data_IF_730255005685
#
_entry.id   IF_730255005685
#
_cell.length_a   1.000
_cell.length_b   1.000
_cell.length_c   1.000
_cell.angle_alpha   90.00
_cell.angle_beta   90.00
_cell.angle_gamma   90.00
#
_symmetry.space_group_name_H-M   'P 1'
#
loop_
_entity.id
_entity.type
_entity.pdbx_description
1 polymer ?
#
# COMPACT_ATOMS: atom_id res chain seq x y z
N UNK A 1 -27.05 67.62 -44.47
CA UNK A 1 -27.11 66.23 -44.21
C UNK A 1 -25.89 65.49 -44.43
N UNK A 2 -25.82 65.08 -42.89
CA UNK A 2 -24.47 64.23 -42.03
C UNK A 2 -24.57 62.68 -43.06
N UNK A 3 -23.13 62.35 -43.23
CA UNK A 3 -22.93 61.27 -43.62
C UNK A 3 -22.78 60.26 -42.24
N UNK A 4 -23.49 59.44 -42.06
CA UNK A 4 -23.41 58.36 -40.93
C UNK A 4 -21.97 57.25 -41.52
N UNK A 5 -21.10 57.60 -40.88
CA UNK A 5 -19.85 56.34 -41.49
C UNK A 5 -20.37 54.95 -40.32
N UNK A 6 -20.49 53.70 -41.31
CA UNK A 6 -20.35 52.40 -40.24
C UNK A 6 -19.64 51.87 -40.17
N UNK A 7 -19.04 51.86 -38.78
CA UNK A 7 -17.84 51.06 -38.31
C UNK A 7 -18.11 49.54 -38.63
N UNK A 8 -17.76 48.82 -38.67
CA UNK A 8 -17.93 47.11 -38.92
C UNK A 8 -17.48 46.74 -37.80
N UNK A 9 -18.45 46.26 -36.63
CA UNK A 9 -18.09 45.61 -35.47
C UNK A 9 -17.24 44.29 -35.70
N UNK A 10 -16.44 43.75 -35.61
CA UNK A 10 -15.77 42.33 -36.42
C UNK A 10 -16.25 42.16 -34.87
N UNK A 11 -16.94 41.20 -34.74
CA UNK A 11 -17.36 39.74 -33.97
C UNK A 11 -16.00 38.44 -33.90
N UNK A 12 -15.10 38.60 -32.87
CA UNK A 12 -14.14 37.72 -32.61
C UNK A 12 -14.99 36.50 -31.98
N UNK A 13 -14.65 35.77 -32.80
CA UNK A 13 -15.33 34.41 -32.29
C UNK A 13 -14.07 33.86 -31.93
N UNK A 14 -14.36 33.67 -30.15
CA UNK A 14 -13.52 32.94 -29.11
C UNK A 14 -13.88 31.62 -29.79
N UNK A 15 -12.82 30.70 -30.10
CA UNK A 15 -13.22 29.34 -30.17
C UNK A 15 -12.54 28.79 -28.95
N UNK A 16 -13.61 28.64 -27.90
CA UNK A 16 -13.26 27.83 -26.64
C UNK A 16 -13.13 26.41 -26.99
N UNK A 17 -11.92 26.38 -27.60
CA UNK A 17 -11.62 24.77 -27.08
C UNK A 17 -11.68 23.85 -25.84
N UNK A 18 -12.56 23.13 -25.89
CA UNK A 18 -12.72 22.25 -24.81
C UNK A 18 -11.14 21.55 -24.48
N UNK A 19 -10.95 22.25 -23.00
CA UNK A 19 -9.65 21.63 -22.12
C UNK A 19 -10.15 20.08 -22.06
N UNK A 20 -9.69 19.18 -23.12
CA UNK A 20 -9.12 18.07 -22.81
C UNK A 20 -9.26 17.26 -21.80
N UNK A 21 -10.30 17.24 -20.73
CA UNK A 21 -10.05 16.37 -19.25
C UNK A 21 -8.66 15.60 -19.19
N UNK A 22 -7.40 16.12 -18.27
CA UNK A 22 -6.47 15.70 -17.94
C UNK A 22 -6.75 13.79 -17.80
N UNK A 23 -6.32 13.40 -18.80
CA UNK A 23 -6.39 11.91 -19.08
C UNK A 23 -5.21 11.45 -17.92
N UNK A 24 -5.62 10.60 -16.75
CA UNK A 24 -4.88 9.74 -15.80
C UNK A 24 -3.65 9.38 -16.79
N UNK A 25 -2.58 9.64 -16.70
CA UNK A 25 -1.21 8.71 -17.02
C UNK A 25 -0.49 7.87 -16.51
N UNK A 26 -0.62 6.87 -16.50
CA UNK A 26 0.59 5.98 -15.81
C UNK A 26 2.02 5.93 -16.05
N UNK A 27 2.80 6.17 -15.09
CA UNK A 27 4.15 6.65 -14.94
C UNK A 27 4.54 5.18 -14.63
N UNK A 28 5.11 4.18 -15.69
CA UNK A 28 6.21 3.19 -15.29
C UNK A 28 7.29 3.27 -14.59
N UNK A 29 7.64 2.30 -13.14
CA UNK A 29 8.75 2.73 -12.77
C UNK A 29 10.08 1.80 -13.28
N UNK A 30 10.90 2.19 -13.70
CA UNK A 30 12.36 1.88 -14.64
C UNK A 30 12.92 1.02 -13.69
N UNK A 31 12.34 -0.17 -13.20
CA UNK A 31 12.96 -1.43 -12.64
C UNK A 31 13.25 -2.58 -13.72
N UNK A 32 14.51 -2.95 -13.58
CA UNK A 32 14.82 -4.13 -14.54
C UNK A 32 13.93 -5.17 -14.14
N UNK A 33 14.04 -6.28 -15.33
CA UNK A 33 13.47 -7.39 -15.06
C UNK A 33 14.41 -8.63 -14.53
N UNK A 34 14.23 -9.68 -13.72
CA UNK A 34 15.36 -10.43 -13.50
C UNK A 34 14.93 -12.17 -14.23
N UNK A 35 15.77 -12.56 -14.76
CA UNK A 35 16.02 -13.76 -15.34
C UNK A 35 14.88 -14.85 -14.89
N UNK A 36 13.86 -15.34 -14.99
CA UNK A 36 13.32 -16.44 -14.54
C UNK A 36 12.08 -15.89 -13.39
N UNK A 37 11.52 -14.91 -13.41
CA UNK A 37 10.76 -13.97 -12.48
C UNK A 37 10.57 -12.88 -13.30
N UNK A 38 9.10 -12.11 -12.57
CA UNK A 38 8.49 -11.34 -12.89
C UNK A 38 8.64 -9.90 -12.02
N UNK A 39 9.57 -9.07 -12.11
CA UNK A 39 9.35 -7.79 -11.37
C UNK A 39 8.32 -7.08 -10.83
N UNK A 40 7.62 -7.51 -9.88
CA UNK A 40 6.12 -7.04 -9.50
C UNK A 40 6.48 -5.75 -8.79
N UNK A 41 6.38 -4.26 -8.87
CA UNK A 41 6.37 -3.06 -7.94
C UNK A 41 5.22 -2.96 -6.91
N UNK A 42 4.96 -3.65 -6.13
CA UNK A 42 3.82 -3.49 -4.65
C UNK A 42 4.43 -2.41 -3.37
N UNK A 43 3.11 -2.19 -2.70
CA UNK A 43 2.97 -1.44 -1.91
C UNK A 43 1.94 -1.92 -1.10
N UNK A 44 2.03 -2.51 0.19
CA UNK A 44 1.21 -3.73 0.78
C UNK A 44 0.67 -3.13 2.15
N UNK A 45 1.60 -1.75 2.41
CA UNK A 45 0.83 -1.10 3.90
C UNK A 45 0.19 0.45 3.18
N UNK A 46 -0.88 0.68 3.21
CA UNK A 46 -1.96 1.84 3.11
C UNK A 46 -2.96 1.89 3.81
N UNK A 47 -3.65 3.46 4.01
CA UNK A 47 -4.91 3.53 4.57
C UNK A 47 -5.59 4.73 3.99
N UNK A 48 -6.99 4.33 4.42
CA UNK A 48 -8.50 5.17 3.93
C UNK A 48 -9.03 5.72 4.73
N UNK A 49 -10.41 6.41 4.59
CA UNK A 49 -11.39 6.82 5.54
C UNK A 49 -11.91 5.58 6.58
N UNK A 50 -11.80 4.35 6.31
CA UNK A 50 -12.29 3.44 6.70
C UNK A 50 -11.29 3.28 7.75
N UNK A 51 -10.04 3.25 8.05
CA UNK A 51 -9.37 3.70 9.61
C UNK A 51 -8.95 5.40 9.95
N UNK A 52 -7.99 5.67 9.25
CA UNK A 52 -7.59 6.94 9.46
C UNK A 52 -6.75 7.37 8.08
N UNK A 53 -6.83 6.47 7.29
CA UNK A 53 -6.57 7.23 5.97
C UNK A 53 -7.65 8.64 5.62
N UNK A 54 -7.22 9.49 4.82
CA UNK A 54 -8.49 10.52 4.81
C UNK A 54 -8.99 10.49 3.32
N UNK A 55 -8.42 9.22 2.15
CA UNK A 55 -9.03 9.21 0.97
C UNK A 55 -9.98 7.48 1.07
N UNK A 56 -11.14 7.61 -0.36
CA UNK A 56 -11.63 7.05 -0.62
C UNK A 56 -10.71 5.70 -0.89
N UNK A 57 -11.11 4.77 -0.75
CA UNK A 57 -10.03 2.80 -1.39
C UNK A 57 -10.37 3.38 -2.56
N UNK A 58 -10.77 3.78 -3.47
CA UNK A 58 -10.65 3.63 -4.74
C UNK A 58 -9.40 4.42 -5.08
N UNK A 59 -8.94 5.85 -4.55
CA UNK A 59 -7.95 6.86 -5.11
C UNK A 59 -6.97 5.79 -4.47
N UNK A 60 -6.41 5.02 -4.10
CA UNK A 60 -5.40 4.23 -3.83
C UNK A 60 -5.03 3.38 -5.15
N UNK A 61 -6.30 2.75 -5.75
CA UNK A 61 -6.05 2.08 -6.86
C UNK A 61 -5.83 3.08 -7.78
N UNK A 62 -5.87 4.27 -8.30
CA UNK A 62 -5.89 5.25 -9.13
C UNK A 62 -4.40 5.83 -8.27
N UNK A 63 -3.93 5.72 -7.44
CA UNK A 63 -2.71 5.95 -7.11
C UNK A 63 -1.74 5.19 -7.38
N UNK A 64 -2.20 3.73 -7.03
CA UNK A 64 -1.23 2.65 -7.77
C UNK A 64 -0.95 2.52 -9.06
N UNK A 65 -1.94 2.31 -9.84
CA UNK A 65 -1.75 2.92 -11.31
C UNK A 65 -1.07 3.69 -12.19
N UNK A 66 -1.54 5.04 -11.32
CA UNK A 66 -0.32 6.23 -11.55
C UNK A 66 0.65 6.04 -11.60
N UNK A 67 1.20 5.46 -10.47
CA UNK A 67 2.54 5.81 -9.79
C UNK A 67 3.36 4.65 -10.79
N UNK A 68 2.33 3.47 -11.38
CA UNK A 68 3.25 2.21 -11.85
C UNK A 68 3.33 0.85 -11.26
N UNK A 69 2.74 0.94 -10.24
CA UNK A 69 2.83 -0.51 -9.41
C UNK A 69 1.60 -1.51 -10.23
N UNK A 70 2.17 -2.93 -9.60
CA UNK A 70 1.40 -4.14 -9.76
C UNK A 70 0.26 -4.83 -9.17
N UNK A 71 0.30 -4.67 -7.90
CA UNK A 71 0.01 -4.82 -6.71
C UNK A 71 -0.17 -3.50 -5.48
N UNK A 72 -1.44 -3.85 -4.86
CA UNK A 72 -1.15 -2.95 -3.46
C UNK A 72 -2.38 -4.26 -2.81
N UNK A 73 -1.95 -3.53 -1.31
CA UNK A 73 -2.63 -4.22 -0.15
C UNK A 73 -3.30 -2.95 0.97
N UNK A 74 -4.42 -2.82 0.69
CA UNK A 74 -5.51 -1.90 1.86
C UNK A 74 -5.29 -2.12 3.04
N UNK A 75 -4.59 -1.59 3.82
CA UNK A 75 -4.32 -2.15 5.45
C UNK A 75 -4.67 -1.45 6.43
N UNK A 76 -6.27 -1.32 6.13
CA UNK A 76 -6.39 -0.27 7.36
C UNK A 76 -6.74 -0.75 8.63
N UNK A 77 -6.69 -0.51 9.70
CA UNK A 77 -5.90 -0.67 10.76
C UNK A 77 -7.61 -1.74 11.66
N UNK A 78 -7.32 -2.29 12.15
CA UNK A 78 -8.06 -3.76 12.76
C UNK A 78 -8.85 -2.54 14.02
N UNK A 79 -7.84 -1.90 14.49
CA UNK A 79 -8.92 -1.18 16.34
C UNK A 79 -8.69 0.31 15.89
N UNK A 80 -7.99 1.09 15.30
CA UNK A 80 -8.19 2.16 15.13
C UNK A 80 -9.18 3.15 14.08
N UNK A 81 -10.34 3.65 13.91
CA UNK A 81 -11.47 4.05 13.24
C UNK A 81 -11.78 5.04 13.96
N UNK A 82 -10.88 6.31 13.79
CA UNK A 82 -11.32 7.78 14.38
C UNK A 82 -12.64 8.66 13.44
N UNK A 83 -13.34 8.03 12.05
CA UNK A 83 -14.45 8.10 11.58
C UNK A 83 -15.71 7.41 11.48
N UNK A 84 -15.15 6.85 12.83
CA UNK A 84 -16.58 5.84 12.34
C UNK A 84 -18.27 6.04 12.55
N UNK A 85 -18.18 7.68 13.33
CA UNK A 85 -19.73 8.40 13.10
C UNK A 85 -20.14 8.77 11.69
N UNK A 86 -19.13 8.23 10.72
CA UNK A 86 -19.90 8.83 8.98
C UNK A 86 -19.38 8.02 8.23
N UNK A 87 -18.45 6.50 8.60
CA UNK A 87 -17.70 5.38 7.70
C UNK A 87 -17.92 3.96 8.43
N UNK A 88 -18.52 2.81 7.94
CA UNK A 88 -18.01 1.80 8.49
C UNK A 88 -17.32 1.55 9.10
N UNK A 89 -17.08 0.34 10.49
CA UNK A 89 -16.10 -0.16 11.02
C UNK A 89 -15.39 -1.28 10.46
N UNK A 90 -16.38 -2.06 9.35
CA UNK A 90 -16.05 -3.37 8.35
C UNK A 90 -14.84 -2.99 8.04
N UNK A 91 -13.95 -3.78 8.40
CA UNK A 91 -12.57 -3.94 7.53
C UNK A 91 -12.54 -4.31 6.64
N UNK A 92 -13.68 -5.36 5.99
CA UNK A 92 -13.80 -5.79 4.52
C UNK A 92 -13.83 -4.78 3.41
N UNK A 93 -14.92 -3.46 4.02
CA UNK A 93 -15.16 -3.02 2.87
C UNK A 93 -14.45 -2.27 2.01
N UNK A 94 -12.72 -1.70 2.51
CA UNK A 94 -11.91 -1.12 1.71
C UNK A 94 -12.14 -2.29 0.39
N UNK A 95 -11.46 -3.34 0.33
CA UNK A 95 -10.89 -3.84 0.07
C UNK A 95 -12.65 -4.67 -1.26
N UNK A 96 -13.43 -4.47 -0.61
CA UNK A 96 -14.14 -5.01 -1.46
C UNK A 96 -14.89 -3.69 -2.17
N UNK A 97 -14.80 -2.33 -2.11
CA UNK A 97 -15.13 -1.47 -2.70
C UNK A 97 -14.07 -0.90 -3.68
N UNK A 98 -12.61 -1.22 -3.55
CA UNK A 98 -11.47 -0.87 -4.83
C UNK A 98 -11.70 -2.08 -5.47
N UNK A 99 -12.03 -3.51 -5.42
CA UNK A 99 -11.93 -4.57 -6.20
C UNK A 99 -11.88 -4.36 -7.49
N UNK A 100 -13.20 -3.43 -7.67
CA UNK A 100 -14.12 -3.61 -9.15
C UNK A 100 -12.87 -3.12 -10.00
N UNK A 101 -12.33 -1.47 -9.14
CA UNK A 101 -11.67 -0.55 -10.26
C UNK A 101 -10.36 -1.19 -9.94
N UNK A 102 -9.20 -2.00 -9.14
CA UNK A 102 -8.20 -2.73 -9.37
C UNK A 102 -8.39 -3.79 -10.61
N UNK A 103 -9.39 -4.64 -10.71
CA UNK A 103 -9.77 -5.24 -11.90
C UNK A 103 -9.50 -4.87 -13.51
N UNK A 104 -10.64 -3.78 -13.58
CA UNK A 104 -10.40 -2.73 -14.54
C UNK A 104 -8.94 -2.28 -14.78
N UNK A 105 -8.18 -2.03 -13.97
CA UNK A 105 -7.22 -0.76 -14.13
C UNK A 105 -5.83 -1.71 -14.16
N UNK A 106 -5.85 -3.68 -13.87
CA UNK A 106 -4.54 -5.17 -13.70
C UNK A 106 -4.13 -4.33 -12.71
N UNK A 107 -4.37 -4.29 -11.17
CA UNK A 107 -3.71 -3.90 -10.15
C UNK A 107 -4.11 -5.55 -9.23
N UNK A 108 -3.08 -5.87 -8.99
CA UNK A 108 -3.30 -6.93 -8.08
C UNK A 108 -3.92 -6.38 -6.49
N UNK A 109 -5.16 -6.41 -6.36
CA UNK A 109 -5.62 -6.22 -5.24
C UNK A 109 -5.49 -6.86 -4.07
N UNK A 110 -4.22 -7.31 -3.08
CA UNK A 110 -4.24 -8.42 -2.12
C UNK A 110 -4.87 -8.13 -0.96
N UNK A 111 -5.75 -8.66 -0.57
CA UNK A 111 -6.68 -8.60 1.26
C UNK A 111 -5.45 -8.61 1.83
N UNK A 112 -5.96 -7.41 2.75
CA UNK A 112 -5.30 -7.76 3.84
C UNK A 112 -5.46 -6.15 4.95
N UNK A 113 -4.47 -6.14 5.96
CA UNK A 113 -5.03 -5.67 7.33
C UNK A 113 -4.20 -5.46 7.95
N UNK A 114 -4.09 -4.53 8.59
CA UNK A 114 -2.60 -3.92 9.92
C UNK A 114 -3.71 -4.28 11.17
N UNK A 115 -2.78 -5.62 11.87
CA UNK A 115 -2.93 -5.57 13.03
C UNK A 115 -2.24 -4.85 14.06
N UNK A 116 -3.19 -4.01 14.59
CA UNK A 116 -2.46 -2.33 15.39
C UNK A 116 -2.95 -3.00 16.80
N UNK A 117 -1.68 -2.70 17.80
CA UNK A 117 -1.98 -2.83 19.37
C UNK A 117 -0.99 -2.12 19.87
N UNK A 118 -1.52 -1.24 20.92
CA UNK A 118 -0.66 -0.22 20.74
C UNK A 118 0.37 0.07 19.61
N UNK A 119 1.67 0.44 20.11
CA UNK A 119 2.97 0.72 19.28
C UNK A 119 3.53 -0.73 18.45
N UNK A 120 2.76 -1.54 18.47
CA UNK A 120 2.98 -3.17 17.83
C UNK A 120 1.98 -2.96 16.83
N UNK A 121 2.54 -3.06 15.44
CA UNK A 121 1.93 -3.07 14.26
C UNK A 121 2.62 -3.85 13.33
N UNK A 122 1.53 -4.51 12.37
CA UNK A 122 2.17 -5.57 12.35
C UNK A 122 0.79 -6.08 10.39
N UNK A 123 1.06 -6.10 9.30
CA UNK A 123 0.43 -6.14 8.40
C UNK A 123 0.09 -7.57 7.84
N UNK A 124 -0.57 -7.93 7.93
CA UNK A 124 -1.50 -9.72 7.37
C UNK A 124 -2.26 -9.14 6.47
N UNK A 125 -1.46 -10.18 5.50
CA UNK A 125 -1.95 -10.13 4.22
C UNK A 125 -2.61 -11.40 3.43
N UNK A 126 -3.08 -11.70 2.67
CA UNK A 126 -3.88 -12.92 2.23
C UNK A 126 -4.73 -12.92 3.13
N UNK A 127 -6.10 -12.21 3.79
CA UNK A 127 -6.92 -12.95 5.08
C UNK A 127 -8.03 -12.98 3.93
N UNK A 128 -8.39 -13.94 4.93
CA UNK A 128 -10.07 -14.61 4.63
C UNK A 128 -10.93 -14.19 5.22
N UNK A 129 -11.03 -13.09 6.70
CA UNK A 129 -11.65 -13.00 7.43
C UNK A 129 -10.80 -12.02 8.24
N UNK A 130 -11.00 -10.58 7.52
CA UNK A 130 -10.65 -9.24 7.61
C UNK A 130 -11.19 -8.50 9.21
N UNK A 131 -11.83 -9.37 10.01
CA UNK A 131 -12.66 -8.83 11.00
C UNK A 131 -12.32 -9.89 12.27
N UNK A 132 -11.43 -10.78 11.58
CA UNK A 132 -11.35 -12.00 13.48
C UNK A 132 -10.63 -11.74 14.08
N UNK A 133 -9.33 -10.66 13.75
CA UNK A 133 -8.49 -10.29 14.58
C UNK A 133 -9.05 -8.51 15.53
N UNK A 134 -9.90 -8.17 15.39
CA UNK A 134 -10.58 -7.20 16.07
C UNK A 134 -11.03 -7.73 18.02
N UNK A 135 -10.81 -6.91 18.51
CA UNK A 135 -10.86 -7.16 19.80
C UNK A 135 -9.66 -8.29 20.27
N UNK A 136 -9.01 -8.74 19.64
CA UNK A 136 -7.95 -9.59 20.16
C UNK A 136 -6.56 -8.97 20.79
N UNK A 137 -5.77 -9.44 21.75
CA UNK A 137 -4.45 -8.97 21.99
C UNK A 137 -3.66 -9.42 20.92
N UNK A 138 -2.74 -8.76 20.93
CA UNK A 138 -1.59 -8.71 19.55
C UNK A 138 -0.90 -10.46 18.94
N UNK A 139 -0.81 -11.21 20.66
CA UNK A 139 -1.01 -12.65 19.76
C UNK A 139 -1.50 -13.21 19.64
N UNK A 140 -2.72 -12.81 20.18
CA UNK A 140 -3.98 -13.55 19.57
C UNK A 140 -4.50 -13.43 18.18
N UNK A 141 -4.22 -11.86 18.01
CA UNK A 141 -4.70 -11.60 16.43
C UNK A 141 -3.65 -12.40 15.67
N UNK A 142 -2.17 -12.59 15.54
CA UNK A 142 -1.08 -13.21 14.92
C UNK A 142 -1.23 -14.45 14.61
N UNK A 143 -2.07 -15.09 16.10
CA UNK A 143 -2.10 -16.69 15.90
C UNK A 143 -3.54 -16.54 14.78
N UNK A 144 -4.20 -15.90 14.74
CA UNK A 144 -5.29 -15.59 14.01
C UNK A 144 -5.28 -15.64 12.77
N UNK A 145 -4.28 -14.34 12.23
CA UNK A 145 -3.76 -14.08 11.19
C UNK A 145 -3.37 -15.52 10.59
N UNK A 146 -2.44 -16.11 11.05
CA UNK A 146 -1.51 -17.73 10.95
C UNK A 146 -2.84 -18.43 10.59
N UNK A 147 -3.91 -18.81 11.42
CA UNK A 147 -4.86 -19.70 10.92
C UNK A 147 -5.17 -19.57 10.33
N UNK A 148 -5.55 -17.97 9.52
CA UNK A 148 -5.81 -18.02 8.20
C UNK A 148 -4.81 -17.90 6.87
N UNK A 149 -3.74 -18.19 7.58
CA UNK A 149 -2.61 -18.79 6.41
C UNK A 149 -2.29 -17.33 5.49
N UNK A 150 -2.46 -16.06 6.51
CA UNK A 150 -1.78 -14.47 6.25
C UNK A 150 -0.38 -14.80 6.40
N UNK A 151 0.14 -14.09 5.19
CA UNK A 151 1.55 -13.57 5.38
C UNK A 151 1.71 -12.36 6.12
N UNK A 152 2.43 -12.07 6.91
CA UNK A 152 2.50 -11.32 8.44
C UNK A 152 3.70 -10.88 8.11
N UNK A 153 4.00 -9.32 8.15
CA UNK A 153 5.16 -8.56 8.42
C UNK A 153 5.04 -7.33 9.38
N UNK A 154 6.14 -7.36 10.10
CA UNK A 154 6.14 -6.61 11.60
C UNK A 154 6.45 -4.89 10.61
N UNK A 155 5.59 -3.77 11.00
CA UNK A 155 5.26 -2.63 10.51
C UNK A 155 6.71 -1.83 11.26
N UNK A 156 7.06 -0.98 10.42
CA UNK A 156 7.82 0.50 11.04
C UNK A 156 8.71 -0.06 12.43
N UNK A 157 9.34 -0.66 12.32
CA UNK A 157 9.87 -1.17 13.77
C UNK A 157 11.20 -0.67 14.67
N UNK A 158 10.66 1.03 13.90
CA UNK A 158 11.92 2.12 14.79
C UNK A 158 10.46 3.10 14.89
N UNK A 159 9.22 3.18 14.80
CA UNK A 159 8.30 4.15 14.90
C UNK A 159 8.53 4.98 16.27
N UNK A 160 7.96 4.31 17.62
CA UNK A 160 7.92 4.87 18.64
C UNK A 160 9.19 4.61 19.59
N UNK A 161 10.06 3.76 19.57
CA UNK A 161 11.49 3.75 20.18
C UNK A 161 12.63 3.32 19.34
N UNK A 162 13.39 4.25 19.13
CA UNK A 162 14.65 3.18 18.29
C UNK A 162 14.25 1.69 18.39
N UNK A 163 14.86 1.65 16.95
CA UNK A 163 14.84 0.20 16.19
C UNK A 163 15.67 -0.57 16.99
N UNK A 164 15.30 -2.05 17.38
CA UNK A 164 15.74 -3.32 18.01
C UNK A 164 14.64 -4.54 18.16
N UNK A 165 15.70 -5.44 17.97
CA UNK A 165 14.93 -6.60 18.32
C UNK A 165 14.82 -6.83 19.66
N UNK A 166 12.97 -6.09 19.82
CA UNK A 166 12.42 -5.73 21.60
C UNK A 166 11.89 -7.41 21.55
N UNK A 167 12.21 -7.69 23.33
CA UNK A 167 11.96 -8.70 24.24
C UNK A 167 10.12 -9.17 23.73
N UNK A 168 9.26 -8.48 23.49
CA UNK A 168 8.18 -8.15 23.25
C UNK A 168 7.96 -8.92 21.58
N UNK A 169 8.49 -8.70 20.85
CA UNK A 169 8.76 -9.39 19.43
C UNK A 169 9.36 -10.61 19.47
N UNK A 170 10.59 -10.52 20.23
CA UNK A 170 11.28 -12.27 20.23
C UNK A 170 10.07 -13.46 20.78
N UNK A 171 9.35 -13.59 20.94
CA UNK A 171 8.79 -14.55 21.58
C UNK A 171 7.71 -14.59 20.21
N UNK A 172 6.91 -13.74 19.66
CA UNK A 172 6.52 -14.02 18.36
C UNK A 172 6.61 -14.31 17.40
N UNK A 173 8.41 -14.00 16.74
CA UNK A 173 8.76 -14.50 16.10
C UNK A 173 9.55 -16.08 16.13
N UNK A 174 9.80 -16.62 17.36
CA UNK A 174 10.03 -17.85 17.50
C UNK A 174 8.72 -18.69 17.26
N UNK A 175 7.80 -18.23 18.12
CA UNK A 175 6.55 -19.07 17.56
C UNK A 175 6.28 -19.29 16.24
N UNK A 176 7.09 -17.66 15.18
CA UNK A 176 6.66 -18.12 13.58
C UNK A 176 5.28 -17.09 13.06
N UNK A 177 4.98 -16.30 13.67
CA UNK A 177 3.77 -15.41 13.79
C UNK A 177 4.05 -14.67 12.73
N UNK A 178 5.01 -13.94 12.21
CA UNK A 178 4.85 -13.56 11.14
C UNK A 178 6.48 -13.88 10.55
N UNK A 179 6.70 -13.21 8.99
CA UNK A 179 7.62 -13.60 8.11
C UNK A 179 8.74 -13.08 7.39
N UNK A 180 8.02 -11.39 7.85
CA UNK A 180 9.14 -10.72 7.30
C UNK A 180 8.62 -8.95 8.26
N UNK A 181 9.58 -7.84 8.00
CA UNK A 181 9.98 -6.77 8.52
C UNK A 181 10.12 -5.65 7.24
N UNK A 182 9.51 -4.40 7.90
CA UNK A 182 9.18 -3.38 7.15
C UNK A 182 10.79 -2.77 7.15
N UNK A 183 12.07 -3.15 6.09
CA UNK A 183 13.03 -2.26 6.15
C UNK A 183 13.03 -0.65 6.17
N UNK A 184 11.95 -0.36 5.23
CA UNK A 184 11.81 1.19 4.85
C UNK A 184 10.00 1.40 4.63
N UNK A 185 9.83 2.22 5.67
CA UNK A 185 8.39 3.19 5.84
C UNK A 185 8.46 4.15 5.30
N UNK A 186 7.28 4.55 4.31
CA UNK A 186 7.46 6.06 3.97
C UNK A 186 8.93 6.58 3.53
N UNK A 187 9.42 7.29 4.27
CA UNK A 187 10.67 7.81 3.85
C UNK A 187 12.21 7.88 5.19
N UNK A 188 11.24 6.32 6.18
CA UNK A 188 12.45 6.13 6.88
C UNK A 188 13.49 4.87 6.67
N UNK A 189 14.41 4.52 6.95
CA UNK A 189 15.43 3.39 6.52
C UNK A 189 15.48 2.73 7.97
N UNK A 190 15.32 2.07 8.67
CA UNK A 190 15.56 1.27 10.18
C UNK A 190 16.76 0.14 9.61
N UNK A 191 17.77 0.99 9.92
CA UNK A 191 19.19 0.17 9.40
C UNK A 191 19.44 -0.96 10.37
N UNK A 192 18.92 -1.15 11.80
CA UNK A 192 18.96 -2.39 12.96
C UNK A 192 18.21 -3.19 12.28
N UNK A 193 17.58 -3.70 11.11
CA UNK A 193 16.74 -4.28 10.43
C UNK A 193 17.67 -5.21 9.50
N UNK A 194 18.97 -4.96 8.71
CA UNK A 194 19.72 -5.06 8.00
C UNK A 194 20.24 -6.20 8.57
N UNK A 195 20.91 -6.49 9.77
CA UNK A 195 21.07 -7.59 10.48
C UNK A 195 19.78 -8.54 10.83
N UNK A 196 19.13 -8.35 10.60
CA UNK A 196 17.72 -9.39 10.72
C UNK A 196 17.47 -10.34 9.99
N UNK A 197 17.70 -9.83 8.21
CA UNK A 197 16.95 -10.14 7.51
C UNK A 197 17.70 -11.55 7.56
N UNK A 198 19.64 -12.08 7.65
CA UNK A 198 19.71 -12.97 7.57
C UNK A 198 19.93 -13.63 8.93
N UNK A 199 19.55 -13.38 9.80
CA UNK A 199 20.12 -13.63 11.42
C UNK A 199 18.34 -14.28 11.68
N UNK A 200 17.17 -13.70 11.13
CA UNK A 200 16.13 -14.15 11.46
C UNK A 200 15.41 -14.87 10.50
N UNK A 201 16.02 -14.59 9.28
CA UNK A 201 15.62 -15.34 8.09
C UNK A 201 13.85 -14.66 7.43
N UNK A 202 13.86 -13.46 7.91
CA UNK A 202 12.91 -12.61 7.31
C UNK A 202 12.68 -11.65 6.10
N UNK A 203 11.61 -11.96 5.12
CA UNK A 203 11.64 -11.29 4.00
C UNK A 203 11.40 -9.36 4.15
N UNK A 204 11.90 -8.64 3.66
CA UNK A 204 12.28 -7.54 3.88
C UNK A 204 11.11 -6.61 3.14
N UNK A 205 10.46 -5.65 3.44
CA UNK A 205 9.60 -4.81 2.99
C UNK A 205 9.87 -3.50 2.77
N UNK A 206 9.34 -2.93 1.74
CA UNK A 206 9.28 -0.87 1.88
C UNK A 206 7.65 -0.52 1.48
N UNK A 207 7.25 -0.20 2.37
CA UNK A 207 5.97 0.32 1.98
C UNK A 207 5.48 1.73 1.92
N UNK A 208 4.53 2.55 1.57
CA UNK A 208 4.40 3.56 1.81
C UNK A 208 3.67 4.25 3.11
N UNK A 209 3.10 3.61 3.86
CA UNK A 209 2.05 4.15 5.29
C UNK A 209 1.45 5.31 4.88
N UNK A 210 0.80 5.35 3.50
CA UNK A 210 0.16 6.07 3.28
C UNK A 210 -0.77 6.19 3.85
N UNK A 211 -1.53 7.81 4.38
CA UNK A 211 -2.65 8.29 4.91
C UNK A 211 -3.44 9.35 4.11
N UNK A 212 -2.07 10.46 3.68
CA UNK A 212 -3.16 11.30 2.86
C UNK A 212 -3.95 11.22 1.47
N UNK A 213 -3.55 11.96 0.42
CA UNK A 213 -3.75 11.49 -0.80
C UNK A 213 -2.30 11.68 -0.88
N UNK A 214 -1.55 11.12 -2.20
CA UNK A 214 -0.73 11.08 -2.62
C UNK A 214 0.13 12.27 -3.87
N UNK A 215 0.81 12.57 -3.40
CA UNK A 215 1.24 14.09 -3.74
C UNK A 215 2.57 13.78 -4.92
N UNK A 216 2.66 14.27 -5.64
CA UNK A 216 3.53 13.83 -6.93
C UNK A 216 5.28 14.20 -6.19
N UNK A 217 5.88 14.47 -4.87
CA UNK A 217 7.00 13.85 -4.41
C UNK A 217 6.57 12.83 -4.14
N UNK A 218 5.98 12.49 -3.30
CA UNK A 218 5.65 10.66 -2.74
C UNK A 218 5.39 10.22 -4.43
N UNK A 219 5.46 10.09 -5.15
CA UNK A 219 4.79 9.15 -6.18
C UNK A 219 6.40 9.22 -7.27
N UNK A 220 7.25 9.95 -6.97
CA UNK A 220 8.50 10.16 -7.43
C UNK A 220 9.68 9.55 -6.63
N UNK A 221 9.50 9.63 -5.08
CA UNK A 221 10.29 8.85 -4.50
C UNK A 221 9.47 7.83 -3.48
N UNK A 222 8.32 6.98 -3.57
CA UNK A 222 7.59 6.29 -2.96
C UNK A 222 8.54 4.61 -2.41
N UNK A 223 8.98 4.34 -1.02
CA UNK A 223 9.02 3.36 -0.47
C UNK A 223 7.57 1.94 -1.28
N UNK A 224 8.75 1.17 -1.88
CA UNK A 224 7.72 -0.43 -1.92
C UNK A 224 8.84 -1.42 -2.51
N UNK A 225 7.79 -2.38 -2.44
CA UNK A 225 8.58 -4.06 -2.36
C UNK A 225 8.31 -4.45 -3.76
N UNK A 226 9.68 -4.50 -3.98
CA UNK A 226 10.41 -4.82 -5.47
C UNK A 226 9.60 -6.76 -5.28
N UNK A 227 9.05 -7.42 -6.13
CA UNK A 227 8.62 -8.88 -5.53
C UNK A 227 8.99 -9.95 -6.73
N UNK A 228 9.76 -10.82 -6.59
CA UNK A 228 10.19 -11.42 -7.96
C UNK A 228 9.06 -13.03 -7.99
N UNK A 229 8.12 -12.60 -8.55
CA UNK A 229 7.11 -13.79 -8.88
C UNK A 229 7.57 -14.28 -10.07
N UNK A 230 7.02 -15.63 -10.03
CA UNK A 230 7.02 -16.65 -11.04
C UNK A 230 5.66 -16.47 -11.57
N UNK A 231 4.81 -15.62 -11.56
CA UNK A 231 3.59 -15.60 -12.31
C UNK A 231 3.53 -14.20 -11.95
N UNK A 232 2.59 -13.31 -12.76
CA UNK A 232 2.44 -11.60 -12.52
C UNK A 232 0.55 -11.61 -11.57
N UNK A 233 0.48 -12.68 -11.05
CA UNK A 233 -1.17 -12.87 -10.13
C UNK A 233 -0.66 -13.02 -8.26
N UNK A 234 -1.57 -13.04 -8.00
CA UNK A 234 -1.55 -12.89 -6.68
C UNK A 234 -1.20 -14.63 -5.92
N UNK A 235 -1.25 -15.08 -6.80
CA UNK A 235 -0.54 -16.67 -6.34
C UNK A 235 0.81 -16.74 -6.44
N UNK A 236 1.35 -16.10 -7.34
CA UNK A 236 2.73 -15.79 -7.71
C UNK A 236 3.35 -14.71 -6.75
N UNK A 237 2.93 -13.86 -6.26
CA UNK A 237 2.99 -12.43 -5.44
C UNK A 237 3.32 -13.47 -3.95
N UNK A 238 1.87 -14.56 -3.52
CA UNK A 238 2.04 -14.60 -2.17
C UNK A 238 3.12 -16.26 -2.39
N UNK A 239 3.76 -16.75 -2.91
CA UNK A 239 4.74 -17.82 -3.64
C UNK A 239 5.95 -17.18 -3.15
N UNK A 240 6.36 -15.69 -3.84
CA UNK A 240 7.55 -14.73 -3.91
C UNK A 240 7.89 -14.12 -2.29
N UNK A 241 6.68 -13.71 -1.59
CA UNK A 241 6.88 -13.18 -0.33
C UNK A 241 7.22 -14.67 0.97
N UNK A 242 6.58 -16.17 0.35
CA UNK A 242 6.57 -16.82 1.16
C UNK A 242 8.42 -17.87 1.03
N UNK A 243 8.95 -17.50 -0.34
CA UNK A 243 10.37 -17.55 -0.33
C UNK A 243 11.12 -16.33 -0.37
N UNK A 244 10.43 -15.03 0.15
CA UNK A 244 11.51 -14.08 0.45
C UNK A 244 12.79 -13.85 -0.35
N UNK A 245 11.85 -13.49 -1.78
CA UNK A 245 11.98 -13.03 -2.81
C UNK A 245 11.81 -11.48 -3.57
N UNK A 246 12.14 -10.86 -2.17
CA UNK A 246 11.38 -9.24 -2.27
C UNK A 246 12.74 -8.19 -1.90
N UNK A 247 12.67 -7.05 -2.32
CA UNK A 247 13.55 -6.24 -2.34
C UNK A 247 13.15 -4.80 -1.72
N UNK A 248 13.16 -4.37 -0.62
CA UNK A 248 13.01 -3.05 -0.87
C UNK A 248 13.75 -1.69 -1.60
N UNK A 249 12.68 -0.97 -2.20
CA UNK A 249 13.26 0.14 -2.64
C UNK A 249 12.72 0.88 -2.37
N UNK A 250 12.93 2.19 -2.51
CA UNK A 250 13.03 3.62 -2.16
C UNK A 250 13.58 4.87 -3.03
N UNK A 251 12.71 5.84 -3.86
CA UNK A 251 14.15 6.52 -4.67
C UNK A 251 14.76 5.58 -5.83
N UNK A 252 14.44 6.32 -7.28
CA UNK A 252 15.47 5.74 -8.39
C UNK A 252 16.23 7.15 -9.16
#
# INVERSE_FOLDING_TARGET
MRLRTLIPTAIAAVLLLPAAPAQLQRKPLPVPGVAGYRTLKCDFHMHTVFSDGTVWPVVRVLEAWRGGLDAISITDHDDYHPHDPHVSTDISEPYRIARARAEELGILLIPGIEITKGEWHFNALFVSDFNATKKLGLAEALREAKRQGAFVFWNHPGWKRPEQWFEEIAPLHAEGLFQGFELVNGRTVYAGGFSWMAEKNLAVFANTDIHAPMTESEEDGRAITLVFARTADTAGVREALAARRTVAWMGG
#
